data_IF_737031522002
#
_entry.id   IF_737031522002
#
_cell.length_a   1.000
_cell.length_b   1.000
_cell.length_c   1.000
_cell.angle_alpha   90.00
_cell.angle_beta   90.00
_cell.angle_gamma   90.00
#
_symmetry.space_group_name_H-M   'P 1'
#
loop_
_entity.id
_entity.type
_entity.pdbx_description
1 polymer ?
#
# COMPACT_ATOMS: atom_id res chain seq x y z
N UNK A 1 7.09 -9.13 0.75
CA UNK A 1 6.78 -10.71 1.28
C UNK A 1 7.50 -11.45 0.59
N UNK A 2 8.11 -11.21 -0.97
CA UNK A 2 8.36 -12.17 -1.66
C UNK A 2 10.20 -12.66 -0.61
N UNK A 3 10.79 -11.82 -0.44
CA UNK A 3 11.91 -12.61 0.63
C UNK A 3 11.48 -13.84 1.71
N UNK A 4 10.76 -13.03 2.58
CA UNK A 4 10.33 -13.91 3.41
C UNK A 4 9.77 -15.41 2.47
N UNK A 5 9.15 -15.24 1.66
CA UNK A 5 8.16 -16.79 1.01
C UNK A 5 9.51 -17.12 0.38
N UNK A 6 10.22 -16.63 -0.16
CA UNK A 6 11.39 -17.51 -0.51
C UNK A 6 12.28 -17.97 0.39
N UNK A 7 12.59 -17.48 1.46
CA UNK A 7 13.38 -18.54 2.71
C UNK A 7 12.70 -19.33 3.09
N UNK A 8 11.11 -19.01 3.73
CA UNK A 8 10.42 -20.32 3.95
C UNK A 8 10.06 -21.48 2.80
N UNK A 9 9.92 -20.88 1.75
CA UNK A 9 9.82 -21.91 0.78
C UNK A 9 11.07 -23.06 0.29
N UNK A 10 12.06 -22.19 0.84
CA UNK A 10 13.46 -22.72 0.52
C UNK A 10 13.53 -24.02 2.25
N UNK A 11 13.12 -23.36 3.24
CA UNK A 11 13.10 -24.25 4.17
C UNK A 11 12.28 -25.30 4.53
N UNK A 12 11.11 -25.32 4.05
CA UNK A 12 10.38 -26.00 3.88
C UNK A 12 9.47 -26.26 2.31
N UNK A 13 10.13 -27.23 1.59
CA UNK A 13 10.12 -27.24 0.44
C UNK A 13 8.78 -28.27 0.30
N UNK A 14 8.15 -29.05 1.18
CA UNK A 14 6.69 -29.78 1.40
C UNK A 14 5.61 -29.15 1.88
N UNK A 15 5.59 -27.90 1.73
CA UNK A 15 4.66 -26.90 2.17
C UNK A 15 4.36 -26.36 0.74
N UNK A 16 2.95 -26.61 0.08
CA UNK A 16 2.19 -26.08 -0.47
C UNK A 16 1.75 -24.62 -0.04
N UNK A 17 1.86 -23.80 -0.76
CA UNK A 17 1.69 -21.91 -0.58
C UNK A 17 0.35 -21.53 -1.77
N UNK A 18 -1.23 -21.67 -1.13
CA UNK A 18 -1.69 -20.80 -2.24
C UNK A 18 -1.61 -19.03 -1.75
N UNK A 19 -1.30 -18.52 -2.82
CA UNK A 19 -1.54 -16.84 -2.75
C UNK A 19 -2.50 -16.44 -3.79
N UNK A 20 -3.19 -15.52 -2.66
CA UNK A 20 -4.29 -14.87 -3.32
C UNK A 20 -3.87 -13.47 -2.96
N UNK A 21 -4.04 -12.59 -4.67
CA UNK A 21 -3.40 -11.32 -4.38
C UNK A 21 -4.88 -10.71 -5.11
N UNK A 22 -5.31 -9.78 -3.97
CA UNK A 22 -6.41 -8.76 -3.57
C UNK A 22 -6.19 -7.83 -3.05
N UNK A 23 -7.25 -6.85 -3.22
CA UNK A 23 -6.91 -5.67 -2.76
C UNK A 23 -6.88 -5.96 -0.54
N UNK A 24 -6.21 -4.55 0.26
CA UNK A 24 -6.34 -4.85 1.11
C UNK A 24 -7.58 -4.72 2.00
N UNK A 25 -8.76 -4.13 1.26
CA UNK A 25 -9.92 -4.44 1.92
C UNK A 25 -10.50 -6.01 2.03
N UNK A 26 -10.13 -6.11 0.99
CA UNK A 26 -10.47 -7.97 0.34
C UNK A 26 -9.65 -8.91 0.81
N UNK A 27 -8.54 -8.70 1.35
CA UNK A 27 -7.51 -9.35 2.50
C UNK A 27 -8.30 -9.61 3.74
N UNK A 28 -8.84 -8.12 4.33
CA UNK A 28 -9.50 -8.20 5.84
C UNK A 28 -10.61 -8.87 5.74
N UNK A 29 -11.65 -9.25 4.58
CA UNK A 29 -12.87 -10.29 4.33
C UNK A 29 -12.23 -11.31 4.41
N UNK A 30 -11.46 -11.99 3.43
CA UNK A 30 -10.56 -13.79 3.21
C UNK A 30 -10.67 -13.70 5.01
N UNK A 31 -9.60 -12.94 5.54
CA UNK A 31 -9.38 -13.10 6.60
C UNK A 31 -10.57 -13.36 8.29
N UNK A 32 -11.46 -12.95 7.85
CA UNK A 32 -12.65 -12.84 8.70
C UNK A 32 -13.54 -13.85 8.33
N UNK A 33 -13.49 -14.30 7.17
CA UNK A 33 -14.57 -15.66 6.24
C UNK A 33 -13.29 -17.09 6.65
N UNK A 34 -12.66 -16.98 7.37
CA UNK A 34 -11.26 -18.19 7.63
C UNK A 34 -10.95 -18.33 6.19
N UNK A 35 -10.81 -18.00 5.10
CA UNK A 35 -10.60 -18.47 3.76
C UNK A 35 -9.02 -17.94 3.53
N UNK A 36 -8.53 -16.88 4.59
CA UNK A 36 -7.02 -16.73 4.42
C UNK A 36 -6.68 -16.91 5.80
N UNK A 37 -5.85 -17.98 6.59
CA UNK A 37 -5.20 -18.10 7.91
C UNK A 37 -4.44 -16.82 8.25
N UNK A 38 -3.29 -16.47 6.96
CA UNK A 38 -2.85 -15.35 6.76
C UNK A 38 -2.72 -14.19 5.78
N UNK A 39 -3.04 -13.34 5.93
CA UNK A 39 -2.94 -11.94 5.29
C UNK A 39 -2.09 -11.18 5.22
N UNK A 40 -1.32 -10.43 4.58
CA UNK A 40 -0.44 -9.22 4.01
C UNK A 40 -1.24 -7.93 4.43
N UNK A 41 -1.80 -6.92 4.74
CA UNK A 41 -2.39 -5.79 4.21
C UNK A 41 -2.05 -4.56 4.47
N UNK A 42 -2.30 -3.35 4.17
CA UNK A 42 -1.63 -1.59 4.52
C UNK A 42 -2.67 -1.94 5.78
N UNK A 43 -1.58 -1.03 6.78
CA UNK A 43 -2.52 -0.55 7.89
C UNK A 43 -2.28 0.92 7.99
N UNK A 44 -3.03 1.72 8.76
CA UNK A 44 -4.94 1.42 9.21
C UNK A 44 -5.62 0.74 7.89
N UNK A 45 -6.05 -0.24 8.28
CA UNK A 45 -7.24 -0.87 7.41
C UNK A 45 -8.90 -1.10 8.38
N UNK A 46 -9.88 -0.33 8.08
CA UNK A 46 -10.96 -0.10 8.87
C UNK A 46 -11.61 -1.71 8.57
N UNK A 47 -11.35 -2.16 8.04
CA UNK A 47 -12.38 -3.95 7.91
C UNK A 47 -11.05 -4.97 8.98
N UNK A 48 -10.27 -4.68 9.48
CA UNK A 48 -10.10 -5.49 10.20
C UNK A 48 -10.61 -5.46 11.59
N UNK A 49 -10.95 -6.54 12.23
CA UNK A 49 -11.54 -6.51 13.74
C UNK A 49 -10.64 -6.71 15.06
N UNK A 50 -11.38 -6.22 15.66
CA UNK A 50 -10.42 -5.91 16.53
C UNK A 50 -9.81 -7.57 17.38
N UNK A 51 -10.34 -8.52 17.05
CA UNK A 51 -9.68 -9.72 17.05
C UNK A 51 -9.07 -10.25 16.25
N UNK A 52 -8.55 -9.34 15.09
CA UNK A 52 -7.03 -9.67 14.56
C UNK A 52 -6.19 -9.16 15.69
N UNK A 53 -5.03 -10.47 15.09
CA UNK A 53 -3.15 -9.77 15.21
C UNK A 53 -2.97 -9.54 14.42
N UNK A 54 -2.00 -8.34 15.06
CA UNK A 54 -0.85 -7.74 13.76
C UNK A 54 0.49 -7.50 14.28
N UNK A 55 0.94 -8.01 13.29
CA UNK A 55 2.49 -7.98 12.92
C UNK A 55 2.90 -6.80 11.99
N UNK A 56 3.68 -5.60 12.59
CA UNK A 56 4.18 -4.89 11.61
C UNK A 56 5.53 -5.87 10.61
N UNK A 57 5.01 -5.88 9.23
CA UNK A 57 6.68 -6.05 8.35
C UNK A 57 7.36 -5.30 7.59
N UNK A 58 6.26 -4.26 7.28
CA UNK A 58 7.30 -2.56 6.74
C UNK A 58 6.51 -1.57 6.99
N UNK A 59 7.19 -0.19 7.42
CA UNK A 59 6.92 0.71 7.43
C UNK A 59 7.19 1.62 6.03
N UNK A 60 6.16 2.68 5.31
CA UNK A 60 6.05 3.11 4.20
C UNK A 60 5.55 4.28 4.49
N UNK A 61 5.32 5.37 3.62
CA UNK A 61 4.77 6.60 2.89
C UNK A 61 4.42 6.49 2.13
N UNK A 62 2.64 6.32 1.67
CA UNK A 62 1.99 6.86 0.20
C UNK A 62 3.07 8.36 -0.48
N UNK A 63 3.60 8.79 -1.43
CA UNK A 63 4.30 9.80 -1.66
C UNK A 63 3.25 10.26 -3.26
N UNK A 64 3.69 11.47 -3.72
CA UNK A 64 2.83 11.61 -4.60
C UNK A 64 4.66 11.32 -5.84
N UNK A 65 4.46 11.14 -7.21
CA UNK A 65 5.45 11.16 -7.57
C UNK A 65 5.07 11.77 -9.40
N UNK A 66 5.74 12.39 -9.93
CA UNK A 66 5.72 13.19 -11.22
C UNK A 66 6.76 12.83 -12.66
N UNK A 67 6.51 12.46 -13.77
CA UNK A 67 7.60 13.13 -14.95
C UNK A 67 8.18 13.99 -14.43
N UNK A 68 9.68 14.86 -14.80
CA UNK A 68 9.87 16.03 -14.56
C UNK A 68 9.93 16.62 -16.30
N UNK A 69 9.52 15.83 -17.41
CA UNK A 69 9.39 16.30 -18.70
C UNK A 69 8.39 16.64 -18.71
N UNK A 70 7.21 16.55 -18.17
CA UNK A 70 6.00 16.93 -18.17
C UNK A 70 5.78 18.04 -16.78
N UNK A 71 5.93 17.81 -15.65
CA UNK A 71 5.27 18.45 -15.13
C UNK A 71 6.12 19.43 -14.07
N UNK A 72 6.88 20.38 -14.65
CA UNK A 72 8.01 21.50 -13.94
C UNK A 72 7.52 21.94 -12.81
N UNK A 73 7.89 20.72 -11.39
CA UNK A 73 7.64 21.52 -10.00
C UNK A 73 8.84 22.32 -9.40
N UNK A 74 7.97 23.41 -9.18
CA UNK A 74 9.00 24.35 -8.98
C UNK A 74 10.04 23.86 -7.56
N UNK A 75 11.14 24.60 -6.98
CA UNK A 75 11.60 24.54 -6.01
C UNK A 75 11.47 24.50 -4.48
N UNK A 76 10.07 24.65 -4.54
CA UNK A 76 9.43 25.17 -3.35
C UNK A 76 8.66 23.36 -2.91
N UNK A 77 8.50 23.00 -1.72
CA UNK A 77 7.76 22.08 -1.89
C UNK A 77 6.10 22.63 -2.09
N UNK A 78 4.94 21.93 -2.57
CA UNK A 78 3.70 22.05 -2.94
C UNK A 78 2.86 21.93 -1.52
N UNK A 79 1.35 22.76 -1.66
CA UNK A 79 0.68 22.57 -0.37
C UNK A 79 0.20 21.30 -1.02
N UNK A 80 -0.72 20.44 -0.30
CA UNK A 80 -1.95 19.68 -0.29
C UNK A 80 -2.65 20.39 -1.31
N UNK A 81 -3.35 22.02 -1.32
CA UNK A 81 -4.45 23.23 -1.75
C UNK A 81 -3.79 22.86 -3.69
N UNK A 82 -2.03 23.28 -3.27
CA UNK A 82 -1.49 23.64 -4.82
C UNK A 82 -1.83 21.76 -5.46
N UNK A 83 -1.42 21.00 -5.06
CA UNK A 83 -1.04 19.78 -5.30
C UNK A 83 -2.56 19.05 -6.42
N UNK A 84 -3.94 20.03 -5.92
CA UNK A 84 -5.25 19.59 -6.45
C UNK A 84 -4.94 20.61 -7.81
N UNK A 85 -4.33 21.47 -8.26
CA UNK A 85 -4.03 21.94 -9.59
C UNK A 85 -3.67 21.33 -10.82
N UNK A 86 -3.18 20.20 -10.44
CA UNK A 86 -2.89 18.87 -11.28
C UNK A 86 -3.56 17.67 -11.31
N UNK A 87 -3.50 17.17 -12.59
CA UNK A 87 -4.03 15.78 -12.32
C UNK A 87 -3.69 14.40 -11.45
N UNK A 88 -4.59 14.19 -10.91
CA UNK A 88 -4.15 13.19 -9.82
C UNK A 88 -4.52 11.69 -10.32
N UNK A 89 -3.44 10.76 -10.47
CA UNK A 89 -3.50 9.12 -10.48
C UNK A 89 -3.18 8.18 -9.17
N UNK A 90 -5.06 7.94 -8.49
CA UNK A 90 -4.60 7.11 -7.49
C UNK A 90 -5.42 5.33 -7.70
N UNK A 91 -5.34 4.99 -6.66
CA UNK A 91 -5.69 3.68 -6.58
C UNK A 91 -7.83 4.13 -6.42
N UNK A 92 -8.29 2.95 -6.62
CA UNK A 92 -9.76 3.09 -6.59
C UNK A 92 -10.12 3.10 -5.78
N UNK A 93 -11.23 3.78 -4.79
CA UNK A 93 -12.16 4.01 -3.79
C UNK A 93 -12.13 2.66 -3.20
N UNK A 94 -12.24 1.34 -3.38
CA UNK A 94 -12.23 0.29 -2.45
C UNK A 94 -11.02 0.09 -2.09
N UNK A 95 -9.97 0.36 -2.18
CA UNK A 95 -8.49 0.67 -1.14
C UNK A 95 -8.27 1.47 -0.46
N UNK A 96 -7.51 0.54 0.90
CA UNK A 96 -6.87 1.55 1.78
C UNK A 96 -6.21 2.65 1.51
N UNK A 97 -5.72 2.88 0.53
CA UNK A 97 -5.05 3.91 -0.02
C UNK A 97 -5.74 5.15 0.08
N UNK A 98 -6.82 4.78 -1.05
CA UNK A 98 -7.87 5.73 -1.38
C UNK A 98 -8.68 5.79 0.02
N UNK A 99 -8.98 5.72 0.70
CA UNK A 99 -9.90 5.17 1.99
C UNK A 99 -8.84 6.68 2.67
N UNK A 100 -7.73 5.99 3.14
CA UNK A 100 -6.75 7.17 3.37
C UNK A 100 -6.49 8.35 3.46
N UNK A 101 -5.63 8.25 1.73
CA UNK A 101 -5.69 9.56 1.50
C UNK A 101 -6.96 10.61 1.04
N UNK A 102 -8.42 10.15 1.14
CA UNK A 102 -9.45 11.21 1.11
C UNK A 102 -9.60 11.50 2.59
N UNK A 103 -9.28 10.74 3.83
CA UNK A 103 -9.50 10.82 5.29
C UNK A 103 -8.13 12.05 5.16
N UNK A 104 -7.00 12.55 4.54
CA UNK A 104 -6.18 13.13 5.02
C UNK A 104 -6.71 14.67 4.44
N UNK A 105 -6.85 14.59 3.09
CA UNK A 105 -7.36 15.94 2.22
C UNK A 105 -8.39 16.25 3.05
N UNK A 106 -9.43 15.60 3.72
CA UNK A 106 -10.46 16.09 4.02
C UNK A 106 -10.83 16.96 5.29
N UNK A 107 -9.09 16.01 6.29
CA UNK A 107 -9.07 16.85 7.70
C UNK A 107 -8.67 18.22 7.72
N UNK A 108 -8.03 18.47 6.05
CA UNK A 108 -7.65 19.95 5.94
C UNK A 108 -8.62 20.91 5.22
N UNK A 109 -10.11 20.47 5.20
CA UNK A 109 -11.17 21.00 4.42
C UNK A 109 -11.06 20.75 2.69
N UNK A 110 -9.97 20.03 2.47
CA UNK A 110 -9.92 19.52 0.83
C UNK A 110 -10.32 18.77 0.22
N UNK A 111 -11.23 18.80 -0.89
CA UNK A 111 -11.53 17.39 -1.76
C UNK A 111 -10.67 16.59 -3.05
N UNK A 112 -10.36 15.89 -2.39
CA UNK A 112 -9.39 15.28 -3.55
C UNK A 112 -10.69 14.38 -4.59
N UNK A 113 -10.18 14.57 -5.56
CA UNK A 113 -10.89 14.70 -7.34
C UNK A 113 -9.97 13.60 -8.49
N UNK A 114 -9.47 12.72 -7.85
CA UNK A 114 -8.39 11.95 -9.09
C UNK A 114 -8.99 11.75 -10.26
N UNK A 115 -8.55 11.78 -11.60
CA UNK A 115 -8.60 11.90 -13.09
C UNK A 115 -8.55 10.38 -13.42
N UNK A 116 -7.75 9.39 -12.62
CA UNK A 116 -8.07 8.36 -12.92
C UNK A 116 -7.51 7.55 -11.72
N UNK A 117 -8.34 6.41 -11.64
CA UNK A 117 -8.94 5.63 -10.35
C UNK A 117 -8.47 4.20 -11.01
N UNK A 118 -7.56 3.34 -10.44
CA UNK A 118 -6.92 2.12 -10.83
C UNK A 118 -6.90 1.01 -9.58
N UNK A 119 -6.82 -0.28 -9.73
CA UNK A 119 -6.29 -0.98 -9.13
C UNK A 119 -4.74 -1.78 -9.42
N UNK A 120 -4.40 -0.83 -9.91
CA UNK A 120 -2.51 -1.31 -10.13
C UNK A 120 -1.41 -0.24 -9.46
N UNK A 121 -1.01 -0.40 -8.62
CA UNK A 121 0.34 0.39 -8.41
C UNK A 121 1.32 0.46 -9.37
N UNK A 122 1.61 -0.37 -10.44
CA UNK A 122 2.60 -0.58 -11.43
C UNK A 122 1.91 0.58 -12.44
N UNK A 123 0.34 0.01 -12.84
CA UNK A 123 -0.28 1.22 -13.61
C UNK A 123 -0.25 2.39 -13.68
N UNK A 124 -0.39 2.44 -12.22
CA UNK A 124 -0.39 3.95 -11.83
C UNK A 124 1.08 4.52 -12.31
N UNK A 125 2.05 4.14 -12.23
CA UNK A 125 3.72 3.95 -12.16
C UNK A 125 3.75 4.69 -13.41
N UNK A 126 3.36 3.61 -14.51
CA UNK A 126 3.85 3.24 -15.94
C UNK A 126 2.46 5.09 -16.94
N UNK A 127 1.55 5.09 -16.19
CA UNK A 127 0.61 6.46 -16.27
C UNK A 127 1.54 7.64 -16.47
N UNK A 128 1.91 7.69 -14.73
CA UNK A 128 3.02 8.98 -14.79
C UNK A 128 4.28 9.14 -15.69
N UNK A 129 4.54 7.64 -15.66
CA UNK A 129 6.16 8.09 -16.90
C UNK A 129 5.75 8.74 -17.76
N UNK A 130 4.39 8.62 -18.57
CA UNK A 130 4.44 9.14 -19.67
C UNK A 130 3.46 10.49 -19.60
N UNK A 131 3.44 11.18 -18.07
CA UNK A 131 2.82 12.46 -17.74
C UNK A 131 1.29 12.15 -18.35
N UNK A 132 0.71 11.87 -17.82
CA UNK A 132 -0.57 11.62 -17.60
C UNK A 132 -1.28 12.22 -16.58
N UNK A 133 -0.46 12.33 -15.46
CA UNK A 133 -0.70 13.05 -14.62
C UNK A 133 0.48 12.64 -12.93
N UNK A 134 -0.33 13.10 -11.71
CA UNK A 134 1.02 12.67 -10.58
C UNK A 134 0.13 11.53 -9.88
N UNK A 135 0.87 10.76 -10.09
CA UNK A 135 0.43 9.52 -9.19
C UNK A 135 1.07 9.37 -7.53
N UNK A 136 -0.51 8.86 -7.01
CA UNK A 136 0.32 8.49 -5.68
C UNK A 136 0.28 6.78 -5.43
N UNK A 137 1.42 6.75 -4.94
CA UNK A 137 2.31 5.34 -4.72
C UNK A 137 2.80 4.82 -3.07
N UNK A 138 3.25 4.26 -3.12
CA UNK A 138 4.26 3.67 -1.77
C UNK A 138 5.58 3.95 -2.40
N UNK A 139 6.57 4.55 -1.27
CA UNK A 139 7.58 5.13 -1.68
C UNK A 139 8.30 4.36 -2.09
N UNK A 140 8.67 2.92 -1.69
CA UNK A 140 9.31 1.73 -1.83
C UNK A 140 9.19 1.39 -3.05
N UNK A 141 8.53 1.97 -3.85
CA UNK A 141 7.78 1.44 -5.58
C UNK A 141 8.43 2.36 -6.50
N UNK A 142 8.72 3.67 -5.90
CA UNK A 142 9.56 4.39 -6.84
C UNK A 142 11.14 3.80 -7.02
N UNK A 143 11.88 3.23 -6.17
CA UNK A 143 13.33 2.49 -6.48
C UNK A 143 13.13 1.42 -7.82
N UNK A 144 14.29 2.41 -8.73
CA UNK A 144 14.24 1.49 -9.96
C UNK A 144 13.33 2.24 -11.34
N UNK A 145 12.87 3.41 -11.02
CA UNK A 145 12.11 4.18 -11.49
C UNK A 145 12.61 5.64 -12.01
N UNK A 146 13.65 5.42 -12.89
CA UNK A 146 14.38 6.95 -13.28
C UNK A 146 13.68 8.24 -13.69
N UNK A 147 12.53 7.47 -14.28
CA UNK A 147 11.56 8.93 -15.38
C UNK A 147 10.73 9.32 -14.54
N UNK A 148 10.82 9.32 -12.70
CA UNK A 148 9.64 9.74 -12.15
C UNK A 148 10.46 10.22 -10.79
N UNK A 149 9.89 11.77 -10.36
CA UNK A 149 10.55 12.50 -9.30
C UNK A 149 9.60 12.21 -7.87
N UNK A 150 9.99 12.39 -7.08
CA UNK A 150 8.94 12.70 -5.70
C UNK A 150 8.74 13.91 -5.91
N UNK A 151 7.44 14.29 -5.40
CA UNK A 151 6.80 15.80 -5.51
C UNK A 151 6.73 16.03 -3.96
N UNK A 152 7.67 16.66 -3.77
CA UNK A 152 7.70 17.59 -1.88
C UNK A 152 6.23 18.07 -1.91
N UNK A 153 5.70 17.64 -0.95
CA UNK A 153 4.53 18.30 0.03
C UNK A 153 5.12 19.49 1.48
N UNK A 154 4.82 20.39 1.27
CA UNK A 154 4.99 21.12 2.78
C UNK A 154 4.80 20.76 3.97
N UNK A 155 3.60 19.23 3.79
CA UNK A 155 3.77 18.56 5.07
C UNK A 155 3.41 17.24 4.68
N UNK A 156 4.37 16.42 4.59
CA UNK A 156 4.36 15.14 4.49
C UNK A 156 3.20 14.47 4.75
N UNK A 157 2.38 12.62 3.84
CA UNK A 157 1.73 12.21 4.40
C UNK A 157 1.84 11.15 5.60
N UNK A 158 1.36 11.40 6.22
CA UNK A 158 1.97 10.42 7.19
C UNK A 158 2.12 9.35 7.08
N UNK A 159 3.02 8.58 7.64
CA UNK A 159 3.59 7.08 8.00
C UNK A 159 3.00 6.65 8.51
N UNK A 160 2.10 4.84 7.02
CA UNK A 160 1.60 3.64 7.38
C UNK A 160 2.33 2.48 7.38
N UNK A 161 1.77 1.57 7.40
CA UNK A 161 2.67 -0.25 8.16
C UNK A 161 2.06 -1.01 6.60
N UNK A 162 2.37 -2.09 5.89
CA UNK A 162 1.88 -3.28 6.05
C UNK A 162 2.21 -4.18 6.90
N UNK A 163 1.50 -4.56 7.40
CA UNK A 163 1.06 -6.31 8.32
C UNK A 163 1.03 -7.35 7.90
N UNK A 164 1.57 -8.28 8.62
CA UNK A 164 1.23 -9.67 8.47
C UNK A 164 -0.01 -9.73 9.68
N UNK A 165 -1.25 -10.52 8.82
CA UNK A 165 -2.47 -10.67 10.29
C UNK A 165 -2.87 -11.68 10.12
N UNK A 166 -3.75 -12.33 11.34
CA UNK A 166 -4.29 -13.51 11.44
C UNK A 166 -5.35 -13.55 12.77
N UNK A 167 -6.55 -14.13 12.29
CA UNK A 167 -7.89 -14.25 13.00
C UNK A 167 -6.88 -14.77 14.58
N UNK A 168 -7.49 -14.13 16.08
CA UNK A 168 -7.32 -14.69 17.04
C UNK A 168 -8.13 -16.02 17.37
N UNK A 169 -9.19 -16.06 17.29
CA UNK A 169 -10.00 -17.48 17.34
C UNK A 169 -9.81 -18.04 16.51
N UNK A 170 -8.98 -18.16 15.32
CA UNK A 170 -9.00 -18.79 14.41
C UNK A 170 -7.74 -20.06 14.50
N UNK A 171 -7.34 -20.95 14.85
CA UNK A 171 -6.17 -22.30 14.90
C UNK A 171 -5.41 -21.96 13.30
N UNK A 172 -4.16 -21.49 13.49
CA UNK A 172 -3.08 -21.30 12.36
C UNK A 172 -2.73 -23.23 12.42
N UNK A 173 -2.42 -23.24 11.55
CA UNK A 173 -1.78 -24.28 10.73
C UNK A 173 -0.24 -24.74 11.15
N UNK A 174 -0.19 -25.29 11.59
CA UNK A 174 1.91 -25.34 11.79
C UNK A 174 2.78 -24.77 10.47
N UNK A 175 1.94 -24.71 9.74
CA UNK A 175 2.91 -24.37 8.56
C UNK A 175 2.75 -22.70 8.82
N UNK A 176 1.77 -22.12 8.93
CA UNK A 176 1.52 -20.87 9.02
C UNK A 176 1.96 -19.95 10.60
N UNK A 177 2.20 -21.13 11.44
CA UNK A 177 3.02 -20.98 12.34
C UNK A 177 4.01 -20.81 12.55
N UNK A 178 4.79 -21.19 11.74
CA UNK A 178 6.31 -21.63 11.38
C UNK A 178 6.57 -20.62 10.55
N UNK A 179 5.81 -19.63 9.14
CA UNK A 179 5.87 -19.23 8.13
C UNK A 179 5.48 -17.37 9.52
N UNK A 180 5.05 -17.52 10.22
CA UNK A 180 5.01 -15.91 11.27
C UNK A 180 6.66 -15.52 12.16
N UNK A 181 7.02 -16.76 12.40
CA UNK A 181 8.36 -16.59 12.77
C UNK A 181 9.28 -16.31 12.27
N UNK A 182 9.36 -16.24 10.74
CA UNK A 182 10.24 -15.30 9.90
C UNK A 182 9.87 -13.78 10.02
N UNK A 183 9.18 -13.27 10.39
CA UNK A 183 8.78 -11.89 10.17
C UNK A 183 9.28 -11.63 11.85
N UNK A 184 9.51 -12.19 12.57
CA UNK A 184 10.14 -11.76 14.59
C UNK A 184 11.02 -11.68 14.14
N UNK A 185 12.23 -11.78 13.17
CA UNK A 185 13.87 -11.99 13.57
C UNK A 185 14.31 -10.94 12.64
N UNK A 186 13.44 -9.56 12.56
CA UNK A 186 14.15 -8.29 12.27
C UNK A 186 14.58 -7.21 13.60
#
# INVERSE_FOLDING_TARGET
LIPYLRRFHKDHPEVRIKIINITSIGCAELLENGQAELIVTNYPNSRLSSHTKLQTVLEFRDIFVANPDYFTMGKSPLSMENLLDYPILMLAPKSTTSEYLHQVFAAQGLKLLPEVELNSNDLLIDLAEIGLGIACIPDYMLRNRPGLEPVHLKTPLPARSAVIAHHEALQLSQAAQCFLKYFSQI
#
